data_IF_763276040283
#
_entry.id   IF_763276040283
#
_cell.length_a   1.000
_cell.length_b   1.000
_cell.length_c   1.000
_cell.angle_alpha   90.00
_cell.angle_beta   90.00
_cell.angle_gamma   90.00
#
_symmetry.space_group_name_H-M   'P 1'
#
loop_
_entity.id
_entity.type
_entity.pdbx_description
1 polymer ?
#
# COMPACT_ATOMS: atom_id res chain seq x y z
N UNK A 1 3.70 16.69 9.87
CA UNK A 1 3.82 15.41 9.70
C UNK A 1 2.82 14.49 8.56
N UNK A 2 3.69 13.89 7.79
CA UNK A 2 3.24 13.29 6.62
C UNK A 2 2.43 11.51 7.09
N UNK A 3 1.78 11.45 5.97
CA UNK A 3 0.93 10.16 6.13
C UNK A 3 0.54 9.01 5.17
N UNK A 4 1.27 7.48 5.18
CA UNK A 4 0.70 6.74 3.83
C UNK A 4 -0.77 6.14 4.78
N UNK A 5 -1.28 5.84 4.19
CA UNK A 5 -2.91 5.34 4.11
C UNK A 5 -3.48 4.11 3.60
N UNK A 6 -4.01 3.21 3.72
CA UNK A 6 -4.18 2.58 3.50
C UNK A 6 -6.47 2.57 3.04
N UNK A 7 -6.94 2.44 2.02
CA UNK A 7 -8.08 2.93 2.35
C UNK A 7 -9.33 1.92 1.26
N UNK A 8 -10.51 1.30 1.75
CA UNK A 8 -11.19 0.94 0.82
C UNK A 8 -12.31 1.78 0.54
N UNK A 9 -12.78 1.93 -0.66
CA UNK A 9 -14.08 2.56 -1.04
C UNK A 9 -14.60 1.92 -2.10
N UNK A 10 -16.23 2.00 -1.67
CA UNK A 10 -17.33 1.05 -3.04
C UNK A 10 -17.00 1.92 -4.33
N UNK A 11 -17.01 0.51 -5.05
CA UNK A 11 -16.91 0.64 -6.43
C UNK A 11 -17.83 1.70 -6.94
N UNK A 12 -17.94 2.61 -7.89
CA UNK A 12 -19.10 3.35 -8.57
C UNK A 12 -18.76 4.40 -7.62
N UNK A 13 -18.66 4.84 -6.41
CA UNK A 13 -18.25 6.31 -6.03
C UNK A 13 -17.37 7.20 -6.56
N UNK A 14 -17.64 9.00 -6.75
CA UNK A 14 -16.75 9.50 -6.31
C UNK A 14 -15.40 9.28 -5.31
N UNK A 15 -14.37 9.63 -5.70
CA UNK A 15 -13.15 9.56 -4.75
C UNK A 15 -13.67 10.30 -3.74
N UNK A 16 -12.94 9.89 -2.14
CA UNK A 16 -13.78 10.25 -1.35
C UNK A 16 -12.42 11.51 -0.94
N UNK A 17 -12.77 13.02 -1.26
CA UNK A 17 -12.33 13.75 -0.70
C UNK A 17 -12.16 14.18 0.63
N UNK A 18 -10.96 13.25 1.26
CA UNK A 18 -10.64 13.01 2.75
C UNK A 18 -11.69 12.40 3.66
N UNK A 19 -12.86 12.24 3.28
CA UNK A 19 -13.93 11.87 4.62
C UNK A 19 -13.88 10.27 4.90
N UNK A 20 -13.50 9.66 4.05
CA UNK A 20 -12.68 8.21 4.22
C UNK A 20 -12.25 7.86 5.24
N UNK A 21 -12.52 7.16 6.48
CA UNK A 21 -11.20 6.41 7.47
C UNK A 21 -10.56 5.52 6.70
N UNK A 22 -9.12 5.36 6.54
CA UNK A 22 -8.21 4.10 6.73
C UNK A 22 -8.62 3.13 7.22
N UNK A 23 -8.38 2.18 6.90
CA UNK A 23 -8.38 0.81 7.24
C UNK A 23 -6.86 0.45 7.84
N UNK A 24 -6.00 1.57 7.88
CA UNK A 24 -4.46 1.63 8.20
C UNK A 24 -3.60 2.62 7.64
N UNK A 25 -3.24 3.50 8.69
CA UNK A 25 -2.30 4.42 8.54
C UNK A 25 -1.37 4.31 9.16
N UNK A 26 0.33 4.89 8.63
CA UNK A 26 0.73 5.16 9.19
C UNK A 26 1.21 6.80 9.17
N UNK A 27 2.17 7.22 10.42
CA UNK A 27 2.41 8.91 9.95
C UNK A 27 4.16 8.86 10.70
N UNK A 28 4.41 10.40 10.02
CA UNK A 28 5.75 10.82 10.43
C UNK A 28 6.88 9.71 9.96
N UNK A 29 8.22 10.33 10.12
CA UNK A 29 9.60 9.77 9.30
C UNK A 29 9.33 7.94 10.05
N UNK A 30 9.79 7.31 9.29
CA UNK A 30 10.57 5.58 9.71
C UNK A 30 11.37 5.10 9.50
N UNK A 31 12.20 6.27 9.30
CA UNK A 31 13.95 6.17 9.20
C UNK A 31 14.08 5.96 7.15
N UNK A 32 15.25 5.62 6.66
CA UNK A 32 15.90 5.22 5.19
C UNK A 32 15.58 4.25 5.12
N UNK A 33 15.12 3.03 5.31
CA UNK A 33 14.86 1.73 4.80
C UNK A 33 13.90 1.60 3.91
N UNK A 34 13.48 0.27 3.32
CA UNK A 34 12.64 -0.05 3.10
C UNK A 34 11.56 -1.02 4.38
N UNK A 35 10.43 -0.69 4.29
CA UNK A 35 9.46 -1.11 5.14
C UNK A 35 8.54 -2.20 4.75
N UNK A 36 8.05 -3.76 4.79
CA UNK A 36 7.14 -4.35 4.09
C UNK A 36 5.87 -4.08 5.66
N UNK A 37 4.92 -3.83 4.88
CA UNK A 37 3.49 -3.54 5.64
C UNK A 37 2.59 -4.74 4.86
N UNK A 38 1.70 -5.26 5.58
CA UNK A 38 0.97 -6.09 5.66
C UNK A 38 -0.37 -5.65 6.20
N UNK A 39 -1.46 -5.17 5.38
CA UNK A 39 -2.74 -4.53 5.57
C UNK A 39 -3.66 -5.63 5.09
N UNK A 40 -4.18 -6.22 6.87
CA UNK A 40 -5.84 -6.86 6.27
C UNK A 40 -7.07 -5.99 5.79
N UNK A 41 -7.69 -6.42 4.82
CA UNK A 41 -8.71 -5.56 4.48
C UNK A 41 -10.08 -6.37 4.09
N UNK A 42 -11.14 -5.71 4.77
CA UNK A 42 -12.27 -6.17 5.02
C UNK A 42 -12.65 -6.53 3.96
N UNK A 43 -13.53 -8.10 3.94
CA UNK A 43 -14.26 -8.42 2.39
C UNK A 43 -15.29 -7.87 2.68
N UNK A 44 -16.03 -7.13 1.93
CA UNK A 44 -17.17 -6.23 1.54
C UNK A 44 -18.18 -6.99 1.26
N UNK A 45 -19.15 -7.25 0.47
CA UNK A 45 -20.32 -7.67 0.13
C UNK A 45 -20.32 -6.58 -1.34
N UNK A 46 -20.35 -5.50 -1.23
CA UNK A 46 -20.35 -4.62 -2.25
C UNK A 46 -18.55 -4.17 -2.86
N UNK A 47 -18.35 -4.50 -4.85
CA UNK A 47 -17.26 -4.22 -5.13
C UNK A 47 -16.65 -2.97 -4.12
N UNK A 48 -15.37 -2.43 -4.21
CA UNK A 48 -14.48 -1.94 -3.65
C UNK A 48 -13.21 -1.39 -4.43
N UNK A 49 -13.04 -0.39 -4.74
CA UNK A 49 -11.67 0.14 -4.97
C UNK A 49 -10.29 0.00 -3.62
N UNK A 50 -8.79 -0.11 -3.43
CA UNK A 50 -7.94 -0.07 -2.68
C UNK A 50 -7.45 0.98 -2.95
N UNK A 51 -7.20 1.93 -2.00
CA UNK A 51 -6.52 3.43 -2.32
C UNK A 51 -5.61 3.59 -2.00
N UNK A 52 -4.40 3.51 -1.89
CA UNK A 52 -3.24 4.28 -1.45
C UNK A 52 -2.90 5.24 -1.42
N UNK A 53 -2.95 6.14 -0.53
CA UNK A 53 -2.89 7.85 0.02
C UNK A 53 -1.63 8.01 0.73
N UNK A 54 -0.89 9.02 0.15
CA UNK A 54 0.44 9.69 0.78
C UNK A 54 -0.46 10.89 1.28
N UNK A 55 -0.35 11.49 2.56
CA UNK A 55 -0.92 13.38 2.78
C UNK A 55 0.87 13.54 3.22
N UNK A 56 1.08 14.76 2.65
CA UNK A 56 1.93 15.23 3.34
C UNK A 56 1.58 16.19 4.18
N UNK A 57 2.56 16.47 5.29
CA UNK A 57 2.22 17.10 6.61
C UNK A 57 3.26 18.92 6.79
N UNK A 58 3.24 19.58 5.43
CA UNK A 58 3.56 20.62 4.98
C UNK A 58 5.04 20.61 4.51
N UNK A 59 5.67 21.60 3.80
CA UNK A 59 6.70 21.65 2.49
C UNK A 59 8.07 21.31 2.79
N UNK A 60 8.36 20.53 4.12
CA UNK A 60 9.62 19.61 4.27
C UNK A 60 9.27 18.65 4.56
N UNK A 61 10.08 17.37 3.87
CA UNK A 61 10.38 16.06 3.95
C UNK A 61 9.60 15.12 3.93
N UNK A 62 8.40 14.83 3.81
CA UNK A 62 7.47 13.97 3.39
C UNK A 62 7.18 13.00 2.23
N UNK A 63 8.25 12.08 1.84
CA UNK A 63 7.93 11.33 0.43
C UNK A 63 8.10 10.45 1.23
N UNK A 64 6.58 9.82 0.52
CA UNK A 64 6.35 8.20 0.63
C UNK A 64 7.12 7.37 -0.35
N UNK A 65 7.58 6.43 -0.51
CA UNK A 65 7.80 5.55 -1.99
C UNK A 65 7.13 4.42 -1.79
N UNK A 66 6.62 3.25 -2.25
CA UNK A 66 5.43 2.16 -2.47
C UNK A 66 6.49 1.44 -3.43
N UNK A 67 6.87 0.07 -3.22
CA UNK A 67 7.15 -1.38 -4.15
C UNK A 67 6.49 -2.41 -4.00
N UNK A 68 6.49 -3.36 -5.06
CA UNK A 68 6.15 -4.50 -4.73
C UNK A 68 4.57 -4.84 -3.66
N UNK A 69 3.97 -4.29 -4.40
CA UNK A 69 2.58 -3.80 -4.22
C UNK A 69 1.84 -5.28 -4.35
N UNK A 70 1.48 -6.08 -3.88
CA UNK A 70 0.92 -7.40 -3.81
C UNK A 70 -0.54 -7.60 -3.33
N UNK A 71 -1.88 -7.86 -3.81
CA UNK A 71 -2.86 -8.34 -3.14
C UNK A 71 -3.23 -9.80 -3.56
N UNK A 72 -3.79 -10.21 -2.04
CA UNK A 72 -3.70 -11.61 -2.04
C UNK A 72 -5.02 -12.12 -1.80
N UNK A 73 -6.43 -12.97 -2.08
CA UNK A 73 -7.02 -13.55 -1.07
C UNK A 73 -6.73 -14.84 -0.66
N UNK A 74 -7.24 -14.76 0.84
CA UNK A 74 -7.01 -15.97 1.60
C UNK A 74 -8.25 -16.47 2.27
N UNK A 75 -8.54 -17.79 1.96
CA UNK A 75 -9.61 -18.48 2.19
C UNK A 75 -9.91 -19.18 3.94
N UNK A 76 -8.84 -19.32 4.50
CA UNK A 76 -8.69 -18.77 6.33
C UNK A 76 -9.07 -17.03 6.32
N UNK A 77 -10.40 -17.06 6.90
CA UNK A 77 -10.60 -15.68 7.28
C UNK A 77 -9.63 -15.24 8.41
N UNK A 78 -8.37 -14.55 7.88
CA UNK A 78 -7.43 -13.72 9.20
C UNK A 78 -7.82 -13.00 10.03
N UNK A 79 -8.52 -13.87 11.00
CA UNK A 79 -8.89 -13.33 12.40
C UNK A 79 -7.71 -14.12 12.65
N UNK A 80 -6.71 -13.12 13.50
CA UNK A 80 -6.07 -13.70 14.38
C UNK A 80 -6.48 -14.44 15.43
N UNK A 81 -6.86 -15.97 15.15
CA UNK A 81 -7.26 -17.11 16.26
C UNK A 81 -6.00 -17.21 17.13
N UNK A 82 -6.40 -16.58 18.23
CA UNK A 82 -5.89 -17.10 19.34
C UNK A 82 -6.83 -17.79 19.40
N UNK A 83 -6.77 -19.45 19.04
CA UNK A 83 -7.58 -20.51 20.24
C UNK A 83 -6.65 -21.66 20.25
N UNK A 84 -6.36 -21.56 21.03
CA UNK A 84 -5.19 -23.21 21.76
C UNK A 84 -6.14 -24.39 21.01
N UNK A 85 -5.24 -24.72 20.28
CA UNK A 85 -6.02 -26.19 19.71
C UNK A 85 -4.23 -27.02 19.88
N UNK A 86 -4.79 -28.16 20.71
CA UNK A 86 -3.49 -29.05 20.91
C UNK A 86 -4.17 -29.86 20.37
N UNK A 87 -2.88 -30.01 18.87
CA UNK A 87 -2.51 -30.74 17.75
C UNK A 87 -1.14 -30.09 16.74
N UNK A 88 -0.43 -30.56 16.19
CA UNK A 88 0.74 -30.07 15.57
C UNK A 88 0.15 -30.61 14.05
N UNK A 89 -1.11 -29.99 13.53
CA UNK A 89 -1.06 -29.99 12.06
C UNK A 89 -1.09 -28.69 11.53
N UNK A 90 -0.28 -28.15 10.49
CA UNK A 90 -0.82 -26.73 9.74
C UNK A 90 -1.30 -26.98 8.86
N UNK A 91 -2.43 -26.51 9.02
CA UNK A 91 -4.01 -26.06 8.39
C UNK A 91 -2.76 -24.60 7.53
N UNK A 92 -3.06 -25.39 6.30
CA UNK A 92 -2.21 -24.69 4.72
C UNK A 92 -3.61 -23.90 4.48
N UNK A 93 -3.18 -22.81 4.83
CA UNK A 93 -3.98 -21.38 4.37
C UNK A 93 -3.27 -21.41 3.14
N UNK A 94 -4.42 -21.66 2.31
CA UNK A 94 -4.53 -21.35 0.51
C UNK A 94 -4.48 -19.45 0.22
N UNK A 95 -3.76 -19.21 0.14
CA UNK A 95 -3.14 -17.60 -0.32
C UNK A 95 -3.22 -17.58 -1.89
N UNK A 96 -4.34 -16.49 -2.51
CA UNK A 96 -4.12 -17.03 -3.96
C UNK A 96 -3.25 -15.27 -4.32
N UNK A 97 -2.52 -15.23 -5.52
CA UNK A 97 -2.18 -13.91 -5.57
C UNK A 97 -3.29 -13.59 -6.39
N UNK A 98 -3.92 -11.74 -6.49
CA UNK A 98 -5.23 -11.54 -6.93
C UNK A 98 -4.06 -10.28 -8.06
N UNK A 99 -3.58 -9.90 -7.25
CA UNK A 99 -2.60 -8.38 -8.55
C UNK A 99 -1.29 -8.50 -7.60
N UNK A 100 -0.60 -8.38 -8.39
CA UNK A 100 1.11 -7.65 -7.88
C UNK A 100 1.17 -6.34 -9.21
N UNK A 101 1.92 -5.38 -8.17
CA UNK A 101 3.19 -4.04 -9.30
C UNK A 101 4.27 -4.26 -8.15
N UNK A 102 5.23 -4.42 -9.43
CA UNK A 102 6.77 -3.93 -8.69
C UNK A 102 6.99 -2.58 -9.92
N UNK A 103 6.34 -1.71 -10.20
CA UNK A 103 6.81 -0.45 -11.08
C UNK A 103 7.82 -0.70 -11.88
N UNK A 104 8.62 -1.39 -12.01
CA UNK A 104 9.78 -1.69 -12.78
C UNK A 104 9.73 -1.27 -14.54
N UNK A 105 8.67 -1.28 -15.38
CA UNK A 105 8.27 -0.83 -16.31
C UNK A 105 8.09 0.89 -16.87
N UNK A 106 8.28 1.87 -15.44
CA UNK A 106 7.93 2.80 -15.62
C UNK A 106 6.13 2.98 -15.91
N UNK A 107 5.91 2.15 -15.23
CA UNK A 107 4.21 2.06 -15.57
C UNK A 107 3.62 2.19 -13.81
N UNK A 108 2.24 2.46 -13.23
CA UNK A 108 2.01 2.35 -12.35
C UNK A 108 0.83 0.99 -12.52
N UNK A 109 1.63 0.24 -13.34
CA UNK A 109 0.43 -1.18 -13.76
C UNK A 109 -1.10 -0.82 -14.00
N UNK A 110 -1.90 -1.28 -13.29
CA UNK A 110 -3.11 -0.86 -13.54
C UNK A 110 -4.05 0.01 -12.42
N UNK A 111 -3.02 0.60 -11.84
CA UNK A 111 -3.24 1.88 -10.35
C UNK A 111 -3.67 3.00 -11.24
N UNK A 112 -4.84 4.09 -10.39
CA UNK A 112 -5.10 4.92 -11.69
C UNK A 112 -5.36 6.41 -10.92
N UNK A 113 -4.91 7.48 -11.41
CA UNK A 113 -5.26 8.67 -10.02
C UNK A 113 -6.24 9.25 -10.42
N UNK A 114 -7.22 9.12 -8.65
CA UNK A 114 -8.23 10.38 -9.01
C UNK A 114 -8.30 11.66 -9.78
N UNK A 115 -9.21 11.98 -10.56
CA UNK A 115 -9.02 13.22 -11.35
C UNK A 115 -8.93 14.79 -10.47
N UNK A 116 -9.60 13.93 -9.38
CA UNK A 116 -9.80 15.04 -8.27
C UNK A 116 -8.18 15.22 -7.15
N UNK A 117 -7.35 14.35 -7.45
CA UNK A 117 -6.55 14.43 -6.89
C UNK A 117 -5.39 15.01 -6.83
N UNK A 118 -4.94 15.99 -5.65
CA UNK A 118 -4.03 17.18 -5.68
C UNK A 118 -2.82 16.94 -6.03
N UNK A 119 -2.48 15.26 -5.74
CA UNK A 119 -1.43 15.33 -5.47
C UNK A 119 -1.33 13.71 -6.10
N UNK A 120 -0.02 13.47 -7.41
CA UNK A 120 -0.39 11.82 -8.34
C UNK A 120 0.75 11.20 -7.83
N UNK A 121 1.30 9.78 -7.49
CA UNK A 121 1.95 9.31 -7.75
C UNK A 121 2.74 9.03 -9.03
N UNK A 122 4.19 9.23 -8.96
CA UNK A 122 5.27 9.41 -9.54
C UNK A 122 5.71 7.84 -9.61
N UNK A 123 6.06 6.92 -10.82
CA UNK A 123 7.37 6.19 -10.92
C UNK A 123 8.27 7.25 -11.42
N UNK A 124 9.65 6.32 -10.57
CA UNK A 124 10.81 6.81 -10.41
C UNK A 124 11.56 5.59 -10.47
N UNK A 125 13.29 5.60 -10.96
CA UNK A 125 14.05 4.93 -10.97
C UNK A 125 14.76 4.83 -9.85
N UNK A 126 15.38 6.39 -9.10
CA UNK A 126 15.79 6.74 -8.31
C UNK A 126 15.36 7.07 -6.78
N UNK A 127 16.08 7.66 -5.64
CA UNK A 127 15.58 8.10 -4.39
C UNK A 127 14.65 8.94 -4.70
N UNK A 128 13.80 9.39 -3.85
CA UNK A 128 12.90 9.96 -3.51
C UNK A 128 13.03 11.68 -3.80
N UNK A 129 12.51 12.69 -4.79
CA UNK A 129 13.29 13.91 -4.35
C UNK A 129 13.97 14.66 -3.27
N UNK A 130 13.44 14.48 -2.29
CA UNK A 130 14.14 15.35 -1.22
C UNK A 130 15.32 14.36 -0.84
N UNK A 131 16.44 14.91 -0.51
CA UNK A 131 17.23 14.39 0.21
C UNK A 131 16.85 13.60 1.62
N UNK A 132 17.44 12.52 1.84
CA UNK A 132 17.01 11.47 3.16
C UNK A 132 16.01 11.42 3.62
N UNK A 133 14.88 11.50 2.48
CA UNK A 133 13.42 10.84 2.50
C UNK A 133 13.17 9.72 1.57
N UNK A 134 12.48 8.68 2.58
CA UNK A 134 11.56 8.05 1.60
C UNK A 134 13.41 6.80 1.24
N UNK A 135 12.96 5.64 0.12
CA UNK A 135 13.88 4.98 -0.50
C UNK A 135 14.93 5.55 -1.34
N UNK A 136 15.84 5.07 -1.17
CA UNK A 136 17.00 5.23 -1.69
C UNK A 136 17.41 4.37 -3.35
N UNK A 137 16.62 3.45 -3.40
CA UNK A 137 16.51 2.64 -4.60
C UNK A 137 15.31 1.58 -4.44
N UNK A 138 14.97 1.08 -5.88
CA UNK A 138 13.85 -0.17 -5.67
C UNK A 138 14.32 -1.66 -4.30
N UNK A 139 13.19 -2.07 -3.89
CA UNK A 139 13.33 -3.50 -3.05
C UNK A 139 13.66 -4.84 -3.58
N UNK A 140 13.25 -4.64 -4.92
CA UNK A 140 13.42 -6.31 -5.32
C UNK A 140 14.97 -6.28 -5.97
N UNK A 141 15.59 -5.72 -6.74
CA UNK A 141 16.57 -5.55 -7.95
C UNK A 141 17.94 -4.46 -6.91
N UNK A 142 17.24 -3.51 -6.65
CA UNK A 142 18.26 -2.12 -6.12
C UNK A 142 18.80 -1.64 -7.88
N UNK A 143 17.36 -1.52 -8.36
CA UNK A 143 17.72 -0.71 -10.10
C UNK A 143 16.78 -0.81 -10.72
N UNK A 144 15.68 -1.22 -9.91
CA UNK A 144 13.73 -1.18 -10.45
C UNK A 144 13.41 0.85 -10.07
N UNK A 145 12.17 0.29 -10.46
CA UNK A 145 11.46 1.80 -10.67
C UNK A 145 10.23 1.71 -9.43
N UNK A 146 10.49 2.74 -8.56
CA UNK A 146 9.27 3.05 -7.17
C UNK A 146 8.35 3.98 -7.55
N UNK A 147 7.33 3.88 -7.12
CA UNK A 147 5.73 4.27 -6.90
C UNK A 147 6.14 5.97 -5.72
#
# INVERSE_FOLDING_TARGET
MGSLEVVIWPSGLAYPDGSATPEWSVKGSHGDLWIKETVLIRNTATPYKIILRARTGGPSTSDVALDDVTVRSSSAGVGVTTTSATSPQPVAVSSTVLYRCDFDYGSICSWAHPRTAPMKWIVRKDSTPTPRTGANHDHTSGKGDLL
#
